data_IF_931095366853
#
_entry.id   IF_931095366853
#
_cell.length_a   1.000
_cell.length_b   1.000
_cell.length_c   1.000
_cell.angle_alpha   90.00
_cell.angle_beta   90.00
_cell.angle_gamma   90.00
#
_symmetry.space_group_name_H-M   'P 1'
#
loop_
_entity.id
_entity.type
_entity.pdbx_description
1 polymer ?
#
# COMPACT_ATOMS: atom_id res chain seq x y z
N UNK A 1 -46.93 -33.47 -0.96
CA UNK A 1 -46.76 -32.58 0.34
C UNK A 1 -45.01 -31.40 0.14
N UNK A 2 -45.97 -30.48 0.19
CA UNK A 2 -44.52 -28.82 0.20
C UNK A 2 -44.81 -28.38 0.95
N UNK A 3 -43.49 -28.26 2.29
CA UNK A 3 -43.37 -27.87 3.49
C UNK A 3 -42.60 -26.77 3.25
N UNK A 4 -42.99 -25.74 3.59
CA UNK A 4 -42.96 -24.43 4.41
C UNK A 4 -41.70 -23.54 3.80
N UNK A 5 -41.66 -22.06 3.60
CA UNK A 5 -41.65 -20.82 4.50
C UNK A 5 -40.54 -20.56 4.24
N UNK A 6 -40.24 -18.93 3.64
CA UNK A 6 -40.31 -17.90 4.25
C UNK A 6 -39.61 -16.97 3.51
N UNK A 7 -40.14 -15.89 2.32
CA UNK A 7 -40.31 -14.71 3.26
C UNK A 7 -39.87 -13.34 2.48
N UNK A 8 -40.51 -12.71 1.85
CA UNK A 8 -40.23 -11.39 0.99
C UNK A 8 -39.47 -10.46 2.12
N UNK A 9 -38.10 -10.06 1.32
CA UNK A 9 -37.59 -8.87 1.89
C UNK A 9 -36.52 -8.91 0.15
N UNK A 10 -37.48 -8.11 -0.86
CA UNK A 10 -36.90 -7.44 -1.81
C UNK A 10 -36.90 -5.88 -1.30
N UNK A 11 -35.71 -5.53 -1.50
CA UNK A 11 -35.95 -3.66 -0.89
C UNK A 11 -35.49 -3.43 -0.28
N UNK A 12 -34.11 -3.20 0.15
CA UNK A 12 -33.62 -2.18 1.00
C UNK A 12 -32.14 -1.77 0.11
N UNK A 13 -33.07 -1.28 -1.44
CA UNK A 13 -32.09 -0.24 -1.80
C UNK A 13 -32.83 0.78 -1.92
N UNK A 14 -32.06 2.49 -1.69
CA UNK A 14 -32.75 3.04 -1.43
C UNK A 14 -32.99 3.38 0.46
N UNK A 15 -31.99 4.44 0.60
CA UNK A 15 -32.08 5.36 1.80
C UNK A 15 -30.72 5.76 2.20
N UNK A 16 -29.92 5.80 1.80
CA UNK A 16 -28.52 7.06 1.99
C UNK A 16 -27.68 7.57 0.80
N UNK A 17 -28.94 8.52 0.10
CA UNK A 17 -28.53 9.31 -0.60
C UNK A 17 -29.10 10.68 0.09
N UNK A 18 -28.59 11.13 1.08
CA UNK A 18 -29.24 12.77 0.56
C UNK A 18 -27.79 13.37 0.81
N UNK A 19 -27.80 14.42 -0.38
CA UNK A 19 -27.48 15.89 -0.85
C UNK A 19 -25.72 16.08 -0.72
N UNK A 20 -24.88 16.32 -1.81
CA UNK A 20 -23.87 16.66 -2.01
C UNK A 20 -24.08 17.20 -3.72
N UNK A 21 -25.10 17.40 -4.21
CA UNK A 21 -24.93 17.86 -5.77
C UNK A 21 -25.65 19.46 -5.83
N UNK A 22 -24.93 20.46 -6.31
CA UNK A 22 -25.00 21.77 -6.81
C UNK A 22 -26.35 22.22 -5.70
N UNK A 23 -25.29 23.84 -5.38
CA UNK A 23 -25.24 25.36 -6.67
C UNK A 23 -24.75 26.19 -5.63
N UNK A 24 -24.34 27.05 -6.76
CA UNK A 24 -24.38 28.67 -6.03
C UNK A 24 -22.61 28.99 -6.06
N UNK A 25 -21.53 29.58 -7.23
CA UNK A 25 -21.53 30.93 -7.86
C UNK A 25 -21.79 31.58 -6.95
N UNK A 26 -20.13 32.37 -7.13
CA UNK A 26 -19.46 33.99 -7.18
C UNK A 26 -19.08 34.01 -5.26
N UNK A 27 -17.48 34.68 -5.36
CA UNK A 27 -17.31 35.87 -6.12
C UNK A 27 -15.62 35.41 -5.41
N UNK A 28 -14.92 36.42 -6.29
CA UNK A 28 -12.75 36.30 -5.77
C UNK A 28 -12.81 36.75 -4.77
N UNK A 29 -12.10 36.58 -3.76
CA UNK A 29 -10.40 36.85 -3.37
C UNK A 29 -9.28 35.95 -3.39
N UNK A 30 -8.38 36.96 -3.73
CA UNK A 30 -6.82 36.00 -3.72
C UNK A 30 -7.01 36.45 -2.01
N UNK A 31 -6.38 35.08 -1.37
CA UNK A 31 -5.79 34.99 -0.45
C UNK A 31 -4.54 34.06 -0.39
N UNK A 32 -3.43 33.55 0.11
CA UNK A 32 -2.39 32.70 0.05
C UNK A 32 -3.13 31.73 0.03
N UNK A 33 -3.18 30.56 -0.57
CA UNK A 33 -2.71 29.15 -0.64
C UNK A 33 -2.51 28.97 0.91
N UNK A 34 -2.98 28.44 1.77
CA UNK A 34 -2.38 27.46 2.72
C UNK A 34 -2.27 25.74 1.75
N UNK A 35 -0.87 25.40 1.79
CA UNK A 35 -0.72 24.42 0.85
C UNK A 35 -1.16 23.37 1.79
N UNK A 36 -2.60 22.91 1.49
CA UNK A 36 -3.08 21.79 1.74
C UNK A 36 -2.36 20.36 1.51
N UNK A 37 -1.55 20.12 2.32
CA UNK A 37 -1.33 18.84 2.20
C UNK A 37 -2.46 17.64 2.46
N UNK A 38 -2.49 17.76 0.96
CA UNK A 38 -4.20 16.46 0.61
C UNK A 38 -3.79 15.10 1.68
N UNK A 39 -4.19 14.84 2.71
CA UNK A 39 -4.54 14.01 3.22
C UNK A 39 -4.33 12.40 2.13
N UNK A 40 -3.31 11.28 2.73
CA UNK A 40 -2.98 10.58 1.93
C UNK A 40 -4.07 9.87 1.06
N UNK A 41 -4.01 9.29 0.20
CA UNK A 41 -5.39 8.55 -0.57
C UNK A 41 -5.66 7.49 0.79
N UNK A 42 -6.77 6.64 0.17
CA UNK A 42 -6.89 4.78 0.71
C UNK A 42 -5.71 4.23 0.02
N UNK A 43 -5.47 4.57 -1.36
CA UNK A 43 -4.62 3.35 -1.87
C UNK A 43 -3.02 3.51 -1.39
N UNK A 44 -3.01 4.76 -1.12
CA UNK A 44 -1.56 5.13 -0.71
C UNK A 44 -1.37 4.37 0.47
N UNK A 45 -2.20 4.78 1.32
CA UNK A 45 -2.41 4.06 2.96
C UNK A 45 -2.39 2.34 2.70
N UNK A 46 -2.96 1.86 2.26
CA UNK A 46 -2.92 0.21 1.61
C UNK A 46 -1.55 -0.13 1.15
N UNK A 47 -0.99 0.45 -0.20
CA UNK A 47 0.25 0.04 -0.26
C UNK A 47 1.57 0.43 0.46
N UNK A 48 1.22 0.91 0.93
CA UNK A 48 2.54 1.70 2.33
C UNK A 48 2.31 0.82 3.14
N UNK A 49 1.06 0.07 3.79
CA UNK A 49 0.92 -0.12 4.92
C UNK A 49 1.33 -1.57 4.67
N UNK A 50 0.86 -2.40 3.74
CA UNK A 50 1.38 -3.39 3.10
C UNK A 50 3.11 -3.76 2.54
N UNK A 51 3.24 -2.73 2.30
CA UNK A 51 5.07 -2.82 2.44
C UNK A 51 5.85 -3.07 3.82
N UNK A 52 5.14 -2.00 4.34
CA UNK A 52 5.51 -2.28 5.98
C UNK A 52 5.39 -3.56 6.53
N UNK A 53 4.33 -3.81 6.40
CA UNK A 53 4.09 -5.41 6.97
C UNK A 53 4.89 -6.63 6.11
N UNK A 54 5.69 -6.50 4.75
CA UNK A 54 6.66 -7.07 3.92
C UNK A 54 7.64 -6.97 4.44
N UNK A 55 8.47 -5.67 4.94
CA UNK A 55 9.42 -5.56 5.31
C UNK A 55 9.82 -6.32 6.96
N UNK A 56 8.50 -6.61 7.70
CA UNK A 56 8.91 -6.50 9.01
C UNK A 56 8.87 -8.23 8.86
N UNK A 57 7.84 -9.11 8.01
CA UNK A 57 8.07 -10.54 7.31
C UNK A 57 9.42 -10.43 7.36
N UNK A 58 9.74 -9.86 6.35
CA UNK A 58 11.68 -10.13 5.86
C UNK A 58 12.30 -10.34 6.80
N UNK A 59 12.39 -9.45 7.43
CA UNK A 59 13.57 -9.13 8.64
C UNK A 59 13.03 -10.53 9.39
N UNK A 60 12.10 -10.63 10.13
CA UNK A 60 11.28 -11.76 11.15
C UNK A 60 11.84 -13.31 10.56
N UNK A 61 12.01 -13.09 8.99
CA UNK A 61 12.18 -14.66 8.37
C UNK A 61 13.69 -14.60 7.89
N UNK A 62 14.52 -13.34 8.31
CA UNK A 62 16.03 -13.40 8.19
C UNK A 62 17.02 -13.71 9.46
N UNK A 63 15.91 -13.73 10.42
CA UNK A 63 16.65 -13.74 11.66
C UNK A 63 16.12 -15.13 12.57
N UNK A 64 14.57 -15.94 11.98
CA UNK A 64 14.76 -16.73 12.82
C UNK A 64 14.89 -18.14 11.82
N UNK A 65 15.68 -17.98 10.45
CA UNK A 65 16.04 -18.90 10.03
C UNK A 65 16.93 -19.19 9.62
N UNK A 66 17.76 -19.88 9.80
CA UNK A 66 19.41 -20.42 9.11
C UNK A 66 19.67 -20.94 7.57
N UNK A 67 18.04 -21.21 6.93
CA UNK A 67 17.94 -22.55 5.80
C UNK A 67 17.73 -21.70 4.72
N UNK A 68 18.79 -21.60 4.00
CA UNK A 68 18.88 -21.08 2.24
C UNK A 68 17.77 -21.10 1.99
N UNK A 69 17.11 -22.57 1.54
CA UNK A 69 16.12 -22.72 0.52
C UNK A 69 14.67 -21.94 1.18
N UNK A 70 14.55 -22.18 2.76
CA UNK A 70 13.48 -21.14 3.25
C UNK A 70 13.45 -19.92 2.54
N UNK A 71 15.15 -19.04 3.41
CA UNK A 71 14.91 -17.98 2.72
C UNK A 71 14.90 -17.28 1.16
N UNK A 72 15.48 -18.52 0.18
CA UNK A 72 14.95 -18.01 -0.72
C UNK A 72 13.55 -18.58 -1.27
N UNK A 73 12.98 -18.98 -0.73
CA UNK A 73 11.17 -19.26 -0.79
C UNK A 73 10.82 -18.01 -0.25
N UNK A 74 11.01 -17.35 0.78
CA UNK A 74 10.60 -15.90 1.11
C UNK A 74 10.72 -14.93 0.58
N UNK A 75 12.01 -15.10 0.12
CA UNK A 75 12.62 -13.54 -0.94
C UNK A 75 11.69 -13.45 -2.27
N UNK A 76 11.30 -14.82 -2.79
CA UNK A 76 10.48 -14.79 -4.06
C UNK A 76 9.27 -14.65 -3.76
N UNK A 77 8.66 -15.20 -2.98
CA UNK A 77 7.28 -14.18 -2.39
C UNK A 77 7.22 -13.27 -2.60
N UNK A 78 7.97 -12.70 -1.74
CA UNK A 78 7.52 -10.99 -1.19
C UNK A 78 8.00 -10.51 -2.59
N UNK A 79 9.18 -10.47 -3.31
CA UNK A 79 9.73 -10.05 -4.76
C UNK A 79 7.88 -10.05 -5.31
N UNK A 80 7.64 -11.17 -5.07
CA UNK A 80 6.09 -11.22 -6.29
C UNK A 80 5.09 -10.54 -5.53
N UNK A 81 4.55 -10.56 -4.14
CA UNK A 81 4.05 -9.79 -3.53
C UNK A 81 4.36 -8.33 -4.08
N UNK A 82 5.47 -7.90 -3.73
CA UNK A 82 5.75 -6.59 -3.71
C UNK A 82 5.37 -6.27 -5.62
N UNK A 83 5.90 -6.81 -6.42
CA UNK A 83 5.41 -6.56 -7.55
C UNK A 83 3.95 -6.67 -8.37
N UNK A 84 3.24 -7.39 -7.25
CA UNK A 84 2.09 -7.54 -7.75
C UNK A 84 1.02 -6.07 -6.81
N UNK A 85 2.09 -5.02 -6.45
CA UNK A 85 1.10 -4.06 -5.51
C UNK A 85 0.54 -3.18 -6.53
N UNK A 86 -0.03 -2.50 -6.39
CA UNK A 86 -0.60 -1.12 -7.38
C UNK A 86 0.17 -0.09 -6.92
N UNK A 87 0.84 0.57 -8.16
CA UNK A 87 1.45 1.77 -8.30
C UNK A 87 0.54 3.27 -7.38
N UNK A 88 1.20 3.60 -6.67
CA UNK A 88 0.01 4.46 -5.78
C UNK A 88 0.90 5.50 -5.60
N UNK A 89 -0.36 7.26 -5.84
CA UNK A 89 0.65 8.43 -5.14
C UNK A 89 1.33 8.73 -6.47
N UNK A 90 0.88 10.29 -6.40
CA UNK A 90 2.09 11.23 -7.27
C UNK A 90 3.60 10.86 -7.09
N UNK A 91 3.78 11.13 -5.93
CA UNK A 91 5.23 11.03 -4.89
C UNK A 91 6.14 10.05 -4.63
N UNK A 92 5.21 8.89 -4.79
CA UNK A 92 5.82 7.69 -4.37
C UNK A 92 5.72 6.57 -5.47
N UNK A 93 5.02 6.73 -6.22
CA UNK A 93 5.23 5.81 -7.59
C UNK A 93 6.39 6.16 -8.46
N UNK A 94 7.19 7.00 -8.37
CA UNK A 94 8.52 6.82 -9.05
C UNK A 94 9.46 5.86 -8.32
N UNK A 95 9.60 5.89 -7.58
CA UNK A 95 9.88 4.62 -6.44
C UNK A 95 10.00 3.24 -6.60
N UNK A 96 8.31 3.12 -6.77
CA UNK A 96 7.14 1.76 -6.43
C UNK A 96 7.74 1.59 -8.09
N UNK A 97 7.42 2.32 -9.32
CA UNK A 97 7.71 1.78 -10.41
C UNK A 97 9.37 1.02 -10.89
N UNK A 98 10.37 1.77 -10.07
CA UNK A 98 11.71 1.74 -10.12
C UNK A 98 11.68 0.28 -9.47
N UNK A 99 11.76 -0.02 -8.35
CA UNK A 99 11.72 -1.12 -7.52
C UNK A 99 10.82 -2.51 -8.09
N UNK A 100 9.94 -1.89 -8.66
CA UNK A 100 9.35 -2.86 -9.43
C UNK A 100 9.68 -3.52 -10.94
N UNK A 101 10.38 -2.43 -11.47
CA UNK A 101 11.28 -3.13 -12.64
C UNK A 101 12.54 -3.54 -11.94
N UNK A 102 12.87 -3.51 -11.05
CA UNK A 102 14.21 -3.69 -10.45
C UNK A 102 14.07 -5.44 -10.01
N UNK A 103 12.66 -5.83 -9.61
CA UNK A 103 12.09 -7.23 -9.52
C UNK A 103 11.73 -8.15 -9.87
N UNK A 104 10.90 -7.55 -11.17
CA UNK A 104 9.95 -8.10 -11.74
C UNK A 104 11.50 -9.27 -12.64
N UNK A 105 10.66 -10.13 -13.14
CA UNK A 105 11.76 -11.75 -13.36
C UNK A 105 12.83 -11.91 -13.04
N UNK A 106 13.26 -11.30 -11.83
CA UNK A 106 14.77 -12.03 -10.75
C UNK A 106 13.80 -13.80 -10.71
N UNK A 107 14.78 -14.29 -10.15
CA UNK A 107 14.42 -15.51 -9.41
C UNK A 107 15.51 -15.57 -8.58
N UNK A 108 16.93 -15.14 -8.74
CA UNK A 108 18.06 -15.18 -8.05
C UNK A 108 18.14 -14.04 -6.39
N UNK A 109 16.89 -13.57 -6.33
CA UNK A 109 16.97 -12.44 -5.81
C UNK A 109 16.76 -12.64 -4.06
N UNK A 110 17.41 -12.61 -3.10
CA UNK A 110 17.86 -12.65 -1.52
C UNK A 110 17.03 -12.25 -0.74
N UNK A 111 16.61 -11.88 0.52
CA UNK A 111 16.14 -10.92 1.73
C UNK A 111 16.46 -10.13 1.57
N UNK A 112 17.62 -9.53 2.04
CA UNK A 112 18.56 -8.60 1.78
C UNK A 112 18.21 -8.04 0.33
N UNK A 113 18.20 -7.97 -0.79
CA UNK A 113 17.81 -7.63 -2.06
C UNK A 113 16.64 -6.98 -2.17
N UNK A 114 15.73 -7.75 -1.28
CA UNK A 114 14.06 -7.54 -1.66
C UNK A 114 14.23 -6.02 -1.02
N UNK A 115 14.64 -6.33 0.30
CA UNK A 115 14.88 -5.20 1.42
C UNK A 115 15.23 -3.76 1.12
N UNK A 116 16.58 -4.15 0.14
CA UNK A 116 17.39 -2.98 -0.18
C UNK A 116 16.03 -1.73 -1.59
N UNK A 117 15.88 -2.91 -2.40
CA UNK A 117 15.23 -2.49 -3.45
C UNK A 117 13.97 -1.82 -3.31
N UNK A 118 13.31 -2.06 -1.97
CA UNK A 118 12.03 -1.47 -1.64
C UNK A 118 11.86 -0.88 -0.89
N UNK A 119 13.14 -0.78 -0.15
CA UNK A 119 13.39 0.42 1.08
C UNK A 119 13.23 2.17 0.35
N UNK A 120 13.55 2.24 -0.78
CA UNK A 120 13.38 3.98 -1.23
C UNK A 120 11.56 4.08 -1.29
N UNK A 121 11.35 2.59 -1.68
CA UNK A 121 9.74 2.91 -1.48
C UNK A 121 9.03 3.63 0.25
N UNK A 122 9.77 2.78 0.98
CA UNK A 122 8.72 2.58 2.40
C UNK A 122 9.41 4.36 2.67
N UNK A 123 10.91 4.55 2.40
CA UNK A 123 11.10 6.01 2.68
C UNK A 123 10.30 7.29 2.19
N UNK A 124 9.75 6.99 0.90
CA UNK A 124 8.60 7.53 0.28
C UNK A 124 8.03 7.59 0.75
N UNK A 125 7.08 6.92 1.45
CA UNK A 125 5.58 6.56 2.65
C UNK A 125 5.59 7.43 3.64
N UNK A 126 7.05 7.08 4.37
CA UNK A 126 7.39 7.94 5.66
C UNK A 126 7.59 9.50 5.25
N UNK A 127 7.99 10.38 3.94
CA UNK A 127 8.22 11.18 3.71
C UNK A 127 6.83 12.15 3.62
N UNK A 128 5.58 10.73 2.67
CA UNK A 128 4.64 11.51 2.83
C UNK A 128 3.40 11.17 3.53
N UNK A 129 3.93 10.98 4.64
CA UNK A 129 3.32 11.08 5.65
C UNK A 129 2.15 9.43 6.18
N UNK A 130 2.73 8.87 5.31
CA UNK A 130 1.19 7.62 4.76
C UNK A 130 2.12 6.71 6.07
N UNK A 131 2.79 6.38 6.40
CA UNK A 131 3.03 5.36 7.51
C UNK A 131 4.36 6.01 8.19
N UNK A 132 3.91 5.62 9.70
CA UNK A 132 4.70 6.32 10.99
C UNK A 132 5.98 5.54 10.87
N UNK A 133 7.21 5.95 10.62
CA UNK A 133 7.99 5.63 11.12
C UNK A 133 8.76 3.99 11.51
N UNK A 134 8.32 3.20 10.74
CA UNK A 134 8.26 2.05 11.10
C UNK A 134 9.54 1.12 9.89
N UNK A 135 10.47 -0.08 10.91
CA UNK A 135 11.59 -0.67 10.60
C UNK A 135 12.80 -0.08 10.09
N UNK A 136 13.67 0.64 10.83
CA UNK A 136 15.23 1.46 10.58
C UNK A 136 15.66 0.16 10.34
N UNK A 137 16.47 -0.27 9.19
CA UNK A 137 17.89 -1.27 9.10
C UNK A 137 18.63 -0.20 10.22
N UNK A 138 19.02 -1.29 11.18
CA UNK A 138 19.87 -0.52 11.51
C UNK A 138 21.45 -1.70 10.52
N UNK A 139 21.84 -0.51 9.76
CA UNK A 139 22.86 -0.70 8.95
C UNK A 139 24.15 0.00 10.46
N UNK A 140 24.59 -1.45 10.04
CA UNK A 140 26.46 -0.92 11.53
C UNK A 140 27.05 -1.61 10.45
#
# INVERSE_FOLDING_TARGET
>A
MIKSRTGRVALTALLVLPALALAGCSTAAAADEPKATAAPSAEDTFACGELNALTAMLHNASADHDDADYQTAVAQAASQAFTSLTEVGAETKAAFKKAQTDLSGRTDVSINDVITITEPVRLACEDAGVIEGGYRVNGG
#
